data_IF_453525232887
#
_entry.id   IF_453525232887
#
_cell.length_a   1.000
_cell.length_b   1.000
_cell.length_c   1.000
_cell.angle_alpha   90.00
_cell.angle_beta   90.00
_cell.angle_gamma   90.00
#
_symmetry.space_group_name_H-M   'P 1'
#
loop_
_entity.id
_entity.type
_entity.pdbx_description
1 polymer ?
#
# COMPACT_ATOMS: atom_id res chain seq x y z
N UNK A 1 -10.44 -25.01 12.31
CA UNK A 1 -10.00 -23.25 11.58
C UNK A 1 -11.23 -23.49 10.50
N UNK A 2 -11.81 -22.54 10.56
CA UNK A 2 -12.71 -23.12 9.02
C UNK A 2 -12.58 -22.19 8.03
N UNK A 3 -12.16 -23.26 6.99
CA UNK A 3 -11.77 -22.69 5.64
C UNK A 3 -12.64 -21.44 5.10
N UNK A 4 -12.39 -20.43 4.99
CA UNK A 4 -13.16 -19.20 3.91
C UNK A 4 -13.31 -19.18 2.67
N UNK A 5 -14.33 -19.42 2.23
CA UNK A 5 -15.00 -20.17 0.91
C UNK A 5 -14.80 -18.40 0.07
N UNK A 6 -13.59 -18.33 -0.25
CA UNK A 6 -13.08 -17.08 -0.97
C UNK A 6 -12.67 -17.86 -2.79
N UNK A 7 -13.79 -17.37 -3.28
CA UNK A 7 -13.95 -17.34 -4.99
C UNK A 7 -12.49 -17.10 -5.60
N UNK A 8 -12.19 -18.35 -6.37
CA UNK A 8 -10.79 -17.72 -7.21
C UNK A 8 -10.41 -16.59 -7.99
N UNK A 9 -11.64 -16.20 -8.53
CA UNK A 9 -11.88 -15.10 -9.36
C UNK A 9 -11.59 -13.72 -8.14
N UNK A 10 -11.85 -13.58 -7.00
CA UNK A 10 -11.52 -12.75 -5.33
C UNK A 10 -10.15 -12.96 -5.41
N UNK A 11 -9.59 -13.74 -5.34
CA UNK A 11 -8.29 -13.96 -4.97
C UNK A 11 -7.26 -13.40 -6.24
N UNK A 12 -7.70 -13.45 -7.38
CA UNK A 12 -6.90 -13.12 -8.75
C UNK A 12 -7.12 -11.57 -8.88
N UNK A 13 -7.91 -11.18 -8.45
CA UNK A 13 -8.82 -9.76 -8.20
C UNK A 13 -8.05 -9.04 -7.22
N UNK A 14 -7.98 -9.56 -5.88
CA UNK A 14 -7.33 -8.97 -5.16
C UNK A 14 -5.56 -9.76 -5.44
N UNK A 15 -4.95 -9.83 -6.05
CA UNK A 15 -3.29 -10.21 -6.40
C UNK A 15 -3.70 -8.88 -7.41
N UNK A 16 -4.21 -8.45 -8.03
CA UNK A 16 -3.91 -7.51 -9.36
C UNK A 16 -4.11 -6.23 -8.69
N UNK A 17 -5.02 -5.74 -7.30
CA UNK A 17 -5.47 -4.25 -7.67
C UNK A 17 -4.98 -4.07 -6.36
N UNK A 18 -4.34 -4.78 -5.57
CA UNK A 18 -3.37 -5.00 -4.19
C UNK A 18 -1.94 -3.96 -4.90
N UNK A 19 -1.62 -4.81 -5.27
CA UNK A 19 -0.12 -3.92 -6.19
C UNK A 19 -0.63 -2.65 -6.31
N UNK A 20 -1.33 -2.32 -7.64
CA UNK A 20 -1.66 -1.28 -8.38
C UNK A 20 -2.31 -0.31 -7.03
N UNK A 21 -2.92 -0.30 -6.11
CA UNK A 21 -3.26 0.48 -4.84
C UNK A 21 -2.23 0.74 -4.06
N UNK A 22 -1.58 0.23 -4.04
CA UNK A 22 -0.34 0.25 -2.98
C UNK A 22 0.71 0.98 -3.77
N UNK A 23 0.88 1.04 -4.83
CA UNK A 23 1.70 1.75 -5.72
C UNK A 23 0.92 3.30 -6.01
N UNK A 24 -0.01 3.00 -6.46
CA UNK A 24 -0.65 4.70 -6.37
C UNK A 24 -0.89 5.70 -5.14
N UNK A 25 -1.17 4.98 -4.04
CA UNK A 25 -0.97 5.75 -3.12
C UNK A 25 0.52 6.11 -2.43
N UNK A 26 1.55 5.14 -2.44
CA UNK A 26 2.41 5.65 -1.89
C UNK A 26 2.96 6.93 -3.39
N UNK A 27 2.93 6.40 -4.51
CA UNK A 27 3.13 7.59 -5.56
C UNK A 27 2.69 8.85 -5.32
N UNK A 28 1.46 8.81 -5.19
CA UNK A 28 0.83 10.36 -4.90
C UNK A 28 0.90 10.90 -3.53
N UNK A 29 1.22 9.73 -2.43
CA UNK A 29 1.15 10.29 -0.91
C UNK A 29 2.77 10.86 -1.04
N UNK A 30 4.09 10.38 -1.79
CA UNK A 30 5.19 10.81 -2.02
C UNK A 30 5.37 12.02 -2.44
N UNK A 31 4.61 12.55 -3.70
CA UNK A 31 4.68 13.49 -4.31
C UNK A 31 4.20 14.59 -3.42
N UNK A 32 2.96 14.47 -2.68
CA UNK A 32 2.32 15.53 -1.87
C UNK A 32 3.11 15.79 -0.49
N UNK A 33 3.74 15.10 -0.36
CA UNK A 33 4.87 14.95 1.08
C UNK A 33 6.03 15.93 0.73
N UNK A 34 6.14 17.19 1.06
CA UNK A 34 7.36 18.20 0.72
C UNK A 34 8.65 17.71 1.92
N UNK A 35 9.72 17.65 0.73
CA UNK A 35 11.13 17.08 1.03
C UNK A 35 10.85 16.14 0.99
N UNK A 36 10.16 14.71 0.45
CA UNK A 36 10.80 13.71 0.14
C UNK A 36 10.62 13.44 -1.15
N UNK A 37 11.51 12.37 -1.05
CA UNK A 37 12.51 12.07 -2.21
C UNK A 37 12.20 10.51 -2.95
N UNK A 38 11.71 10.24 -3.71
CA UNK A 38 11.70 8.64 -4.18
C UNK A 38 12.89 7.87 -4.47
N UNK A 39 13.93 8.77 -5.12
CA UNK A 39 15.30 8.55 -5.42
C UNK A 39 16.32 8.52 -4.39
N UNK A 40 15.94 8.92 -2.80
CA UNK A 40 17.16 9.15 -2.18
C UNK A 40 16.39 8.42 -0.51
N UNK A 41 15.54 8.73 -0.53
CA UNK A 41 14.32 8.19 0.61
C UNK A 41 13.36 6.86 0.35
N UNK A 42 13.61 5.70 1.04
CA UNK A 42 12.61 5.11 1.36
C UNK A 42 11.23 5.45 1.36
N UNK A 43 10.09 4.18 1.02
CA UNK A 43 8.78 4.22 0.76
C UNK A 43 8.66 4.59 2.46
N UNK A 44 8.96 3.61 3.26
CA UNK A 44 8.26 3.66 5.10
C UNK A 44 9.14 5.00 5.16
N UNK A 45 9.80 6.10 4.74
CA UNK A 45 10.12 6.88 5.68
C UNK A 45 8.84 8.31 5.72
N UNK A 46 7.71 8.02 4.43
CA UNK A 46 6.46 8.59 4.40
C UNK A 46 5.66 8.19 5.55
N UNK A 47 5.61 6.92 6.59
CA UNK A 47 4.98 7.14 7.84
C UNK A 47 5.63 7.79 8.85
N UNK A 48 6.68 8.64 8.59
CA UNK A 48 7.18 9.92 9.54
C UNK A 48 6.65 11.17 9.25
N UNK A 49 6.02 11.35 7.81
CA UNK A 49 5.19 12.35 7.26
C UNK A 49 4.00 13.01 8.16
N UNK A 50 3.49 14.02 8.13
CA UNK A 50 2.27 14.82 8.66
C UNK A 50 1.18 13.70 7.34
N UNK A 51 0.49 12.86 8.45
CA UNK A 51 -0.99 11.91 7.26
C UNK A 51 0.16 10.47 7.20
N UNK A 52 1.28 10.36 8.03
CA UNK A 52 1.72 8.98 7.86
C UNK A 52 1.30 7.73 8.15
N UNK A 53 0.05 7.54 9.02
CA UNK A 53 -0.81 6.64 9.13
C UNK A 53 -1.21 6.64 7.08
N UNK A 54 -1.56 6.90 6.47
CA UNK A 54 -1.71 6.36 4.97
C UNK A 54 -0.66 5.52 4.95
N UNK A 55 0.48 5.65 4.69
CA UNK A 55 1.54 4.85 4.46
C UNK A 55 1.25 3.59 5.30
N UNK A 56 1.24 3.49 6.72
CA UNK A 56 0.73 2.46 7.61
C UNK A 56 -0.36 1.69 6.85
N UNK A 57 -1.46 2.30 6.73
CA UNK A 57 -2.59 1.42 6.30
C UNK A 57 -2.48 1.20 4.63
N UNK A 58 -1.25 1.52 4.09
CA UNK A 58 -1.01 0.98 2.71
C UNK A 58 -0.47 -0.18 2.94
N UNK A 59 0.91 -0.19 3.88
CA UNK A 59 1.19 -1.52 4.07
C UNK A 59 0.72 -2.73 4.75
N UNK A 60 -0.40 -2.40 5.94
CA UNK A 60 -1.27 -3.41 6.27
C UNK A 60 -2.35 -3.90 4.86
N UNK A 61 -2.79 -2.90 4.19
CA UNK A 61 -3.38 -3.48 2.36
C UNK A 61 -1.99 -4.24 1.73
N UNK A 62 -1.04 -4.30 1.85
CA UNK A 62 0.03 -5.05 1.31
C UNK A 62 0.15 -6.16 1.96
N UNK A 63 0.59 -6.55 3.22
CA UNK A 63 0.10 -7.54 3.78
C UNK A 63 -0.52 -8.33 3.35
N UNK A 64 -2.24 -7.93 3.30
CA UNK A 64 -3.74 -8.75 3.11
C UNK A 64 -3.99 -9.17 1.66
N UNK A 65 -3.68 -8.52 0.51
CA UNK A 65 -3.80 -8.35 -0.52
C UNK A 65 -3.15 -8.57 -1.44
N UNK A 66 -1.71 -8.77 -1.23
CA UNK A 66 -0.68 -8.95 -2.60
C UNK A 66 0.03 -10.33 -1.79
#
# INVERSE_FOLDING_TARGET
MKRLNISPRASALAGIIGPVVFVTVYTVFGLATPGYSPLTQVISNLELAPYGWIQQLNFLLCGTLI
#
